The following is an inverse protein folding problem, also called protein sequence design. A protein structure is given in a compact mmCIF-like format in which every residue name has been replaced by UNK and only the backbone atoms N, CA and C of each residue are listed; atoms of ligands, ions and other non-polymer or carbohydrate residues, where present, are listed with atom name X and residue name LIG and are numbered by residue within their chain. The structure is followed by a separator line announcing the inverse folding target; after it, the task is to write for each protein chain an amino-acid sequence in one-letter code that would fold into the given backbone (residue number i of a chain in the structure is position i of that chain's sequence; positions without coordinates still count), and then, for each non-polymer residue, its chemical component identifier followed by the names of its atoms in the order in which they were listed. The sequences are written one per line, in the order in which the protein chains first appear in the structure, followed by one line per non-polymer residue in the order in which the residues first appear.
data_IF_361114266631
#
_entry.id   IF_361114266631
#
_cell.length_a   1.000
_cell.length_b   1.000
_cell.length_c   1.000
_cell.angle_alpha   90.00
_cell.angle_beta   90.00
_cell.angle_gamma   90.00
#
_symmetry.space_group_name_H-M   'P 1'
#
loop_
_entity.id
_entity.type
_entity.pdbx_description
1 polymer ?
#
# COMPACT_ATOMS: atom_id res chain seq x y z
N UNK A 1 -12.12 9.80 9.63
CA UNK A 1 -13.37 9.20 9.05
C UNK A 1 -13.03 8.10 8.54
N UNK A 2 -14.11 6.80 8.61
CA UNK A 2 -14.18 5.74 7.95
C UNK A 2 -14.28 5.56 6.56
N UNK A 3 -13.08 5.07 6.23
CA UNK A 3 -13.12 4.99 4.74
C UNK A 3 -14.42 4.39 3.80
N UNK A 4 -14.91 3.85 4.49
CA UNK A 4 -16.42 3.50 3.42
C UNK A 4 -17.16 4.80 2.91
N UNK A 5 -17.55 5.44 4.61
CA UNK A 5 -17.98 6.60 4.70
C UNK A 5 -17.37 7.53 3.72
N UNK A 6 -16.30 7.92 4.25
CA UNK A 6 -15.63 8.84 2.88
C UNK A 6 -15.44 8.73 1.45
N UNK A 7 -15.22 7.05 1.00
CA UNK A 7 -15.34 7.23 -0.29
C UNK A 7 -16.63 7.31 -0.73
N UNK A 8 -17.88 7.37 0.24
CA UNK A 8 -19.61 7.63 -0.71
C UNK A 8 -19.45 8.84 -0.86
N UNK A 9 -18.86 9.62 -0.20
CA UNK A 9 -18.72 11.31 -0.37
C UNK A 9 -17.68 11.65 -1.85
N UNK A 10 -16.79 10.48 -2.73
CA UNK A 10 -16.02 10.72 -3.97
C UNK A 10 -17.12 10.79 -4.57
N UNK A 11 -16.85 11.24 -5.92
CA UNK A 11 -17.29 10.77 -7.09
C UNK A 11 -17.01 9.50 -7.41
N UNK A 12 -17.91 8.93 -8.58
CA UNK A 12 -17.83 7.65 -9.54
C UNK A 12 -16.94 8.12 -10.47
N UNK A 13 -15.76 6.75 -10.82
CA UNK A 13 -14.70 7.30 -11.91
C UNK A 13 -13.86 8.26 -11.33
N UNK A 14 -13.27 8.81 -10.71
CA UNK A 14 -12.71 9.62 -9.99
C UNK A 14 -11.81 9.66 -9.44
N UNK A 15 -10.82 8.59 -9.62
CA UNK A 15 -9.67 7.93 -8.57
C UNK A 15 -9.10 7.13 -9.39
N UNK A 16 -7.25 7.47 -10.20
CA UNK A 16 -6.58 7.49 -10.93
C UNK A 16 -6.13 5.98 -10.29
N UNK A 17 -5.46 5.85 -9.25
CA UNK A 17 -4.71 4.92 -8.81
C UNK A 17 -5.33 4.74 -6.92
N UNK A 18 -5.45 3.62 -6.59
CA UNK A 18 -5.21 3.84 -5.32
C UNK A 18 -4.12 2.02 -5.07
N UNK A 19 -3.41 3.07 -3.89
CA UNK A 19 -2.13 2.18 -3.05
C UNK A 19 -2.19 1.86 -1.88
N UNK A 20 -2.46 0.37 -1.06
CA UNK A 20 -3.42 0.30 0.56
C UNK A 20 -2.85 -0.67 1.37
N UNK A 21 -2.97 -0.46 2.28
CA UNK A 21 -2.15 -1.70 2.92
C UNK A 21 -3.44 -1.82 4.40
N UNK A 22 -4.73 -2.42 3.96
CA UNK A 22 -5.79 -2.67 5.03
C UNK A 22 -5.06 -3.42 6.40
N UNK A 23 -6.17 -3.18 7.40
CA UNK A 23 -5.73 -4.11 8.29
C UNK A 23 -6.13 -5.49 8.08
N UNK A 24 -5.44 -6.51 8.95
CA UNK A 24 -4.98 -7.75 8.35
C UNK A 24 -6.01 -8.67 9.39
N UNK A 25 -6.72 -8.14 10.31
CA UNK A 25 -7.66 -8.98 10.95
C UNK A 25 -7.07 -10.23 11.65
N UNK A 26 -5.58 -10.03 12.45
CA UNK A 26 -4.44 -11.17 12.69
C UNK A 26 -4.50 -11.40 14.16
N UNK A 27 -5.76 -10.45 15.21
CA UNK A 27 -6.00 -10.70 16.35
C UNK A 27 -4.07 -10.17 17.01
N UNK A 28 -3.82 -8.94 16.43
CA UNK A 28 -2.74 -8.67 17.33
C UNK A 28 -2.89 -7.80 17.91
N UNK A 29 -2.67 -8.75 19.21
CA UNK A 29 -2.33 -7.88 20.56
C UNK A 29 -1.04 -7.66 20.62
N UNK A 30 -0.95 -6.74 20.09
CA UNK A 30 0.86 -5.58 20.22
C UNK A 30 0.91 -5.51 21.80
N UNK A 31 1.34 -7.27 22.35
CA UNK A 31 2.06 -6.88 23.74
C UNK A 31 3.71 -6.58 24.11
N UNK A 32 3.45 -5.26 24.85
CA UNK A 32 4.73 -5.10 24.90
C UNK A 32 6.23 -5.77 24.92
N UNK A 33 6.15 -7.11 24.79
CA UNK A 33 7.17 -8.02 25.04
C UNK A 33 7.60 -8.50 23.51
N UNK A 34 7.09 -8.67 21.96
CA UNK A 34 6.97 -8.63 21.05
C UNK A 34 8.17 -8.48 20.02
N UNK A 35 9.08 -7.06 20.77
CA UNK A 35 9.63 -5.87 19.69
C UNK A 35 11.06 -5.52 20.44
N UNK A 36 10.96 -5.51 21.49
CA UNK A 36 11.96 -4.87 22.77
C UNK A 36 12.03 -3.08 21.91
N UNK A 37 11.05 -2.73 22.04
CA UNK A 37 11.10 -1.51 21.52
C UNK A 37 10.05 -0.82 22.51
N UNK A 38 10.74 0.68 23.08
CA UNK A 38 10.27 1.35 23.97
C UNK A 38 9.03 1.64 23.45
N UNK A 39 8.01 1.41 24.81
CA UNK A 39 6.58 1.31 24.28
C UNK A 39 6.12 2.95 24.25
N UNK A 40 6.61 3.88 25.00
CA UNK A 40 6.65 5.02 24.56
C UNK A 40 6.78 5.87 22.80
N UNK A 41 6.86 5.23 21.99
CA UNK A 41 7.27 5.60 20.98
C UNK A 41 6.21 5.41 19.74
N UNK A 42 5.52 4.26 20.33
CA UNK A 42 4.60 3.88 19.63
C UNK A 42 3.29 3.74 19.47
N UNK A 43 2.91 4.73 18.55
CA UNK A 43 1.05 5.25 18.73
C UNK A 43 0.11 4.31 18.86
N UNK A 44 -0.40 4.45 20.13
CA UNK A 44 -2.00 3.69 20.46
C UNK A 44 -2.85 3.89 18.86
N UNK A 45 -3.72 2.88 18.86
CA UNK A 45 -4.87 3.27 18.20
C UNK A 45 -4.70 2.31 16.80
N UNK A 46 -4.52 1.00 16.65
CA UNK A 46 -4.22 -0.66 15.96
C UNK A 46 -5.28 -0.78 16.07
N UNK A 47 -6.78 -0.31 14.79
CA UNK A 47 -7.95 -1.39 14.86
C UNK A 47 -8.11 -1.75 14.20
N UNK A 48 -8.33 -3.43 15.00
CA UNK A 48 -8.62 -4.68 13.77
C UNK A 48 -10.24 -4.70 13.88
N UNK A 49 -10.26 -5.18 12.66
CA UNK A 49 -11.37 -6.27 12.28
C UNK A 49 -11.20 -7.63 12.58
N UNK A 50 -12.30 -7.68 13.11
CA UNK A 50 -12.48 -9.53 14.04
C UNK A 50 -12.07 -10.36 12.55
N UNK A 51 -11.84 -11.36 12.52
CA UNK A 51 -12.07 -12.36 11.58
C UNK A 51 -13.17 -12.65 10.72
N UNK A 52 -14.17 -12.88 11.86
CA UNK A 52 -15.47 -13.07 11.20
C UNK A 52 -16.08 -12.29 10.44
N UNK A 53 -15.89 -11.12 10.68
CA UNK A 53 -16.27 -10.06 9.82
C UNK A 53 -15.56 -9.37 8.46
N UNK A 54 -14.10 -10.14 8.70
CA UNK A 54 -13.17 -9.66 7.71
C UNK A 54 -13.58 -9.70 6.32
N UNK A 55 -14.21 -10.51 5.54
CA UNK A 55 -14.68 -10.69 4.67
C UNK A 55 -15.54 -9.65 3.94
N UNK A 56 -16.30 -9.33 4.60
CA UNK A 56 -17.89 -8.68 4.59
C UNK A 56 -17.35 -7.09 4.86
N UNK A 57 -15.91 -6.69 5.46
CA UNK A 57 -15.88 -5.87 5.72
C UNK A 57 -14.77 -5.39 4.64
N UNK A 58 -14.26 -6.37 4.32
CA UNK A 58 -13.19 -6.46 2.81
C UNK A 58 -13.91 -6.00 1.63
N UNK A 59 -15.05 -6.69 1.14
CA UNK A 59 -16.26 -6.80 0.26
C UNK A 59 -16.67 -4.86 0.28
N UNK A 60 -17.08 -4.86 1.51
CA UNK A 60 -17.60 -3.32 1.32
C UNK A 60 -16.72 -2.28 0.97
N UNK A 61 -15.33 -2.15 1.64
CA UNK A 61 -14.75 -0.76 1.28
C UNK A 61 -14.21 -1.45 -0.11
N UNK A 62 -13.98 -2.62 -0.56
CA UNK A 62 -13.76 -2.84 -2.02
C UNK A 62 -14.61 -2.27 -3.31
N UNK A 63 -15.63 -2.51 -2.94
CA UNK A 63 -17.13 -2.43 -3.67
C UNK A 63 -17.40 -0.95 -4.13
N UNK A 64 -16.71 -0.16 -2.73
CA UNK A 64 -16.66 1.70 -3.14
C UNK A 64 -15.34 1.95 -3.68
N UNK A 65 -14.20 1.35 -3.79
CA UNK A 65 -13.29 1.24 -4.28
C UNK A 65 -13.43 1.10 -5.48
N UNK A 66 -14.01 -0.06 -6.13
CA UNK A 66 -14.37 -0.06 -7.38
C UNK A 66 -15.55 0.67 -8.34
N UNK A 67 -16.46 1.79 -7.16
CA UNK A 67 -17.17 2.70 -7.98
C UNK A 67 -16.55 3.67 -8.14
N UNK A 68 -15.15 4.49 -7.18
CA UNK A 68 -15.12 5.43 -7.70
C UNK A 68 -13.43 5.54 -8.27
N UNK A 69 -12.99 4.19 -9.05
CA UNK A 69 -11.32 4.22 -9.42
C UNK A 69 -12.32 4.18 -11.15
N UNK A 70 -11.39 5.51 -11.84
CA UNK A 70 -11.55 5.24 -13.27
C UNK A 70 -11.35 4.01 -14.03
N UNK A 71 -11.73 3.53 -15.38
CA UNK A 71 -11.68 2.47 -16.29
C UNK A 71 -10.56 2.05 -16.82
N UNK A 72 -9.89 3.26 -16.31
CA UNK A 72 -7.89 3.75 -16.67
C UNK A 72 -7.30 2.90 -15.41
N UNK A 73 -8.27 3.04 -14.28
CA UNK A 73 -7.44 3.29 -12.94
C UNK A 73 -6.74 1.75 -12.36
N UNK A 74 -6.34 1.57 -11.96
CA UNK A 74 -5.41 0.48 -11.13
C UNK A 74 -5.52 0.28 -9.23
N UNK A 75 -5.43 -0.54 -8.91
CA UNK A 75 -5.39 -0.94 -7.34
C UNK A 75 -4.37 -1.67 -7.08
N UNK A 76 -3.12 -1.50 -5.58
CA UNK A 76 -2.45 -2.21 -5.30
C UNK A 76 -2.79 -2.39 -4.00
N UNK A 77 -3.09 -3.84 -3.66
CA UNK A 77 -3.69 -3.79 -2.31
C UNK A 77 -2.39 -4.98 -1.56
N UNK A 78 -1.89 -4.52 -0.33
CA UNK A 78 -0.88 -5.33 0.65
C UNK A 78 -1.96 -6.16 1.51
N UNK A 79 -1.61 -7.40 1.67
CA UNK A 79 -2.12 -8.18 2.65
C UNK A 79 -0.87 -8.91 3.14
N UNK A 80 -1.37 -9.50 4.17
CA UNK A 80 -0.74 -11.30 4.56
C UNK A 80 -1.10 -12.49 4.48
N UNK A 81 -0.25 -13.30 4.36
CA UNK A 81 -0.90 -14.84 4.11
C UNK A 81 -2.40 -15.19 4.28
N UNK A 82 -2.99 -14.60 5.79
CA UNK A 82 -3.92 -15.19 6.71
C UNK A 82 -5.05 -14.80 5.81
N UNK A 83 -5.01 -13.52 5.10
CA UNK A 83 -6.41 -13.04 4.70
C UNK A 83 -6.54 -13.03 3.16
N UNK A 84 -5.81 -13.80 2.74
CA UNK A 84 -5.57 -13.77 1.41
C UNK A 84 -6.29 -14.26 0.42
N UNK A 85 -7.07 -15.06 1.19
CA UNK A 85 -8.16 -15.87 0.36
C UNK A 85 -9.69 -14.80 0.61
N UNK A 86 -9.86 -14.30 1.30
CA UNK A 86 -11.00 -13.42 1.74
C UNK A 86 -11.24 -11.96 0.74
N UNK A 87 -9.33 -11.44 0.83
CA UNK A 87 -9.23 -10.76 -0.32
C UNK A 87 -9.11 -10.77 -1.49
N UNK A 88 -8.75 -11.94 -2.13
CA UNK A 88 -8.97 -12.42 -3.68
C UNK A 88 -10.64 -12.64 -3.78
N UNK A 89 -10.99 -13.12 -2.76
CA UNK A 89 -13.16 -13.21 -3.12
C UNK A 89 -13.76 -11.92 -3.15
N UNK A 90 -13.24 -11.09 -2.57
CA UNK A 90 -13.78 -9.96 -2.07
C UNK A 90 -13.37 -8.51 -3.05
N UNK A 91 -12.41 -9.01 -3.72
CA UNK A 91 -11.93 -8.63 -5.36
C UNK A 91 -12.91 -8.96 -6.45
N UNK A 92 -13.09 -10.15 -6.65
CA UNK A 92 -13.55 -10.57 -7.83
C UNK A 92 -15.16 -10.58 -7.38
N UNK A 93 -15.65 -10.57 -6.47
CA UNK A 93 -16.74 -10.23 -6.20
C UNK A 93 -17.40 -8.72 -6.40
N UNK A 94 -16.18 -8.20 -5.95
CA UNK A 94 -16.42 -6.34 -6.05
C UNK A 94 -15.92 -6.04 -7.96
N UNK A 95 -15.99 -7.06 -8.55
CA UNK A 95 -15.61 -6.56 -10.04
C UNK A 95 -14.54 -6.69 -10.84
N UNK A 96 -12.93 -6.29 -9.74
CA UNK A 96 -11.94 -5.94 -10.48
C UNK A 96 -11.39 -7.58 -11.17
N UNK A 97 -10.61 -6.83 -11.78
CA UNK A 97 -9.75 -7.83 -12.51
C UNK A 97 -8.51 -8.14 -12.53
N UNK A 98 -7.85 -9.25 -11.59
CA UNK A 98 -6.65 -9.43 -11.20
C UNK A 98 -5.53 -9.79 -12.28
N UNK A 99 -4.94 -8.53 -12.19
CA UNK A 99 -3.45 -8.60 -13.16
C UNK A 99 -1.87 -9.50 -12.82
N UNK A 100 -1.77 -9.05 -11.87
CA UNK A 100 -0.76 -9.91 -10.66
C UNK A 100 -0.62 -9.95 -9.29
N UNK A 101 -0.38 -10.87 -8.90
CA UNK A 101 0.14 -11.65 -7.67
C UNK A 101 1.71 -11.47 -7.77
N UNK A 102 1.83 -9.91 -6.79
CA UNK A 102 3.19 -9.84 -6.56
C UNK A 102 3.68 -9.87 -5.40
N UNK A 103 4.89 -10.10 -5.44
CA UNK A 103 5.46 -11.16 -3.88
C UNK A 103 6.27 -10.08 -3.37
N UNK A 104 6.03 -9.10 -2.31
CA UNK A 104 7.39 -8.00 -1.63
C UNK A 104 8.43 -8.19 -0.62
N UNK A 105 9.08 -9.17 -1.39
CA UNK A 105 10.01 -9.75 0.00
C UNK A 105 11.24 -8.59 0.77
N UNK A 106 10.89 -8.93 1.67
CA UNK A 106 11.62 -7.87 2.98
C UNK A 106 12.71 -9.30 3.78
N UNK A 107 14.08 -8.44 4.11
CA UNK A 107 15.06 -9.50 4.88
C UNK A 107 14.72 -8.97 6.15
N UNK A 108 13.70 -9.19 6.40
CA UNK A 108 13.56 -9.28 8.23
C UNK A 108 12.26 -10.50 8.54
N UNK A 109 12.56 -11.03 9.13
CA UNK A 109 11.39 -12.09 9.94
C UNK A 109 11.72 -12.21 11.34
N UNK A 110 10.66 -13.48 12.22
CA UNK A 110 11.42 -13.32 13.47
C UNK A 110 11.39 -14.62 13.10
N UNK A 111 12.41 -15.27 14.20
CA UNK A 111 12.78 -16.86 13.91
C UNK A 111 12.11 -17.55 14.70
N UNK A 112 11.42 -18.51 14.69
CA UNK A 112 10.48 -19.61 15.18
C UNK A 112 11.04 -20.84 15.58
N UNK A 113 10.15 -21.48 16.20
CA UNK A 113 10.58 -23.01 16.35
C UNK A 113 10.00 -23.88 15.99
N UNK A 114 8.70 -23.87 15.32
CA UNK A 114 7.55 -24.69 14.61
C UNK A 114 7.62 -23.96 13.48
N UNK A 115 7.51 -23.47 12.70
CA UNK A 115 7.10 -22.74 11.64
C UNK A 115 8.38 -21.88 10.70
N UNK A 116 8.27 -22.05 9.73
CA UNK A 116 9.55 -21.19 8.65
C UNK A 116 8.92 -19.62 9.11
N UNK A 117 9.78 -18.94 8.76
CA UNK A 117 9.90 -17.26 8.69
C UNK A 117 9.38 -16.39 8.18
N UNK A 118 7.89 -15.55 8.39
CA UNK A 118 7.64 -14.85 7.27
C UNK A 118 8.41 -13.96 6.60
N UNK A 119 8.66 -14.08 5.40
CA UNK A 119 9.30 -12.82 5.03
C UNK A 119 9.06 -11.82 3.81
N UNK A 120 7.90 -12.11 3.42
CA UNK A 120 7.31 -11.61 2.70
C UNK A 120 5.66 -10.94 2.61
N UNK A 121 5.57 -9.70 2.00
CA UNK A 121 3.91 -9.94 1.96
C UNK A 121 3.48 -9.98 0.20
N UNK A 122 2.09 -10.65 0.42
CA UNK A 122 1.30 -10.24 -0.95
C UNK A 122 1.15 -8.87 -1.17
N UNK A 123 1.11 -8.24 -2.75
CA UNK A 123 0.59 -7.64 -3.48
C UNK A 123 -0.54 -7.44 -4.50
N UNK A 124 -1.70 -7.42 -4.44
CA UNK A 124 -2.54 -7.90 -5.02
C UNK A 124 -2.34 -6.88 -6.70
N UNK A 125 -1.98 -6.86 -7.44
CA UNK A 125 -1.88 -6.19 -8.86
C UNK A 125 -3.47 -6.24 -9.60
N UNK A 126 -4.81 -5.02 -9.39
CA UNK A 126 -5.87 -5.49 -9.55
C UNK A 126 -6.10 -4.20 -10.67
N UNK A 127 -7.06 -3.74 -11.31
CA UNK A 127 -7.35 -2.67 -12.47
C UNK A 127 -8.99 -3.04 -12.28
N UNK A 128 -9.88 -2.14 -13.07
CA UNK A 128 -11.56 -1.78 -13.31
C UNK A 128 -11.77 -2.71 -14.69
N UNK A 129 -10.75 -2.33 -16.11
CA UNK A 129 -10.67 -2.22 -17.21
C UNK A 129 -9.24 -2.52 -17.48
N UNK A 130 -9.16 -3.80 -17.58
CA UNK A 130 -7.42 -4.22 -18.14
C UNK A 130 -7.37 -3.64 -19.53
N UNK A 131 -7.94 -3.32 -20.50
CA UNK A 131 -7.81 -2.78 -21.59
C UNK A 131 -7.45 -1.52 -21.96
N UNK A 132 -8.03 -0.58 -20.41
CA UNK A 132 -7.88 0.61 -20.37
C UNK A 132 -6.79 1.15 -19.54
N UNK A 133 -6.47 0.03 -18.68
CA UNK A 133 -5.31 0.59 -17.26
C UNK A 133 -4.42 1.19 -17.90
N UNK A 134 -3.80 1.84 -17.32
CA UNK A 134 -2.71 3.07 -17.47
C UNK A 134 -1.52 1.65 -16.87
N UNK A 135 -0.46 1.78 -17.80
CA UNK A 135 1.10 1.41 -17.18
C UNK A 135 1.75 1.44 -18.45
N UNK A 136 2.92 2.20 -17.64
CA UNK A 136 3.67 3.26 -18.38
C UNK A 136 5.35 2.18 -17.79
N UNK A 137 5.70 1.50 -18.76
CA UNK A 137 6.39 0.10 -18.87
C UNK A 137 7.78 1.06 -19.06
N UNK A 138 8.44 2.09 -18.97
CA UNK A 138 9.54 2.49 -19.20
C UNK A 138 9.74 3.63 -18.95
N UNK A 139 9.00 4.05 -17.63
CA UNK A 139 8.63 5.08 -16.99
C UNK A 139 9.92 4.88 -15.66
N UNK A 140 10.77 3.82 -15.41
CA UNK A 140 11.89 3.57 -14.51
C UNK A 140 12.95 2.94 -14.86
N UNK A 141 13.02 2.34 -16.28
CA UNK A 141 14.14 2.13 -17.06
C UNK A 141 13.93 2.09 -18.34
N UNK A 142 14.78 2.39 -19.26
CA UNK A 142 14.88 2.62 -20.34
C UNK A 142 15.65 0.37 -21.50
N UNK A 143 15.36 0.36 -22.14
CA UNK A 143 15.50 -0.95 -23.16
C UNK A 143 16.87 -0.89 -23.10
N UNK A 144 17.94 -0.15 -22.93
CA UNK A 144 19.18 0.00 -23.02
C UNK A 144 19.47 -0.09 -21.63
N UNK A 145 18.89 0.00 -20.46
CA UNK A 145 19.63 0.03 -19.08
C UNK A 145 19.98 -1.03 -18.68
N UNK A 146 21.01 -1.36 -18.38
CA UNK A 146 21.71 -2.79 -17.83
C UNK A 146 22.32 -2.69 -15.84
N UNK A 147 22.24 -3.62 -15.68
CA UNK A 147 23.02 -4.06 -14.29
C UNK A 147 24.34 -4.02 -14.35
N UNK A 148 25.09 -3.79 -14.04
CA UNK A 148 27.12 -3.94 -13.92
C UNK A 148 27.25 -5.42 -14.39
N UNK A 149 26.37 -6.39 -14.30
CA UNK A 149 26.35 -7.56 -14.58
C UNK A 149 25.80 -7.99 -16.37
N UNK A 150 25.14 -6.59 -16.99
CA UNK A 150 24.65 -6.82 -17.94
C UNK A 150 23.60 -7.23 -18.01
N UNK A 151 22.83 -7.58 -17.46
CA UNK A 151 20.85 -7.97 -17.26
C UNK A 151 20.40 -6.79 -17.46
N UNK A 152 19.29 -6.99 -18.17
CA UNK A 152 18.05 -6.08 -18.05
C UNK A 152 17.80 -5.32 -17.13
N UNK A 153 18.27 -3.81 -16.58
CA UNK A 153 17.61 -3.37 -15.57
C UNK A 153 15.74 -3.25 -15.85
N UNK A 154 15.27 -2.52 -16.94
CA UNK A 154 13.92 -2.94 -17.26
C UNK A 154 13.09 -4.40 -17.23
N UNK A 155 13.97 -5.73 -17.66
CA UNK A 155 12.94 -6.32 -17.21
C UNK A 155 13.26 -7.13 -15.99
N UNK A 156 14.52 -6.68 -15.29
CA UNK A 156 14.06 -7.15 -13.49
C UNK A 156 13.32 -6.46 -13.13
N UNK A 157 13.47 -5.34 -13.19
CA UNK A 157 12.34 -4.17 -12.45
C UNK A 157 10.63 -4.48 -12.40
N UNK A 158 10.56 -5.05 -13.06
CA UNK A 158 9.21 -5.78 -13.89
C UNK A 158 8.76 -6.68 -13.32
N UNK A 159 9.94 -8.11 -12.49
CA UNK A 159 9.85 -8.98 -11.90
C UNK A 159 8.67 -9.24 -10.97
N UNK A 160 7.82 -9.52 -10.92
CA UNK A 160 6.60 -9.75 -10.22
C UNK A 160 7.43 -10.20 -8.29
N UNK A 161 8.56 -10.57 -7.93
CA UNK A 161 9.14 -10.61 -6.84
C UNK A 161 9.38 -9.68 -6.30
N UNK A 162 9.27 -8.72 -5.70
CA UNK A 162 10.29 -7.79 -5.19
C UNK A 162 11.26 -7.67 -3.90
N UNK A 163 12.36 -7.08 -4.16
CA UNK A 163 13.40 -7.36 -2.92
C UNK A 163 13.51 -5.86 -2.67
N UNK A 164 12.51 -5.13 -2.05
CA UNK A 164 12.80 -3.90 -1.40
C UNK A 164 12.80 -3.73 0.34
N UNK A 165 13.72 -3.06 0.63
CA UNK A 165 14.25 -3.04 2.07
C UNK A 165 12.89 -2.39 2.74
N UNK A 166 12.69 -3.02 3.91
CA UNK A 166 11.74 -1.93 5.40
C UNK A 166 12.29 -1.07 5.34
N UNK A 167 11.56 0.34 5.58
CA UNK A 167 11.96 1.23 5.95
C UNK A 167 11.49 1.67 7.36
N UNK A 168 12.70 2.09 7.96
CA UNK A 168 12.23 2.10 9.46
C UNK A 168 12.20 3.67 9.88
N UNK A 169 11.26 3.84 10.86
CA UNK A 169 11.21 5.32 11.69
C UNK A 169 12.51 5.90 12.12
N UNK A 170 13.19 7.05 11.54
CA UNK A 170 14.31 7.71 12.17
C UNK A 170 13.73 8.66 13.14
N UNK A 171 12.35 9.37 13.55
CA UNK A 171 12.24 9.72 14.44
C UNK A 171 11.68 9.51 15.96
N UNK A 172 10.72 10.26 16.80
CA UNK A 172 10.48 10.33 17.49
C UNK A 172 8.85 9.39 17.76
N UNK A 173 7.96 10.33 16.93
CA UNK A 173 6.55 9.23 16.85
C UNK A 173 6.87 8.33 15.71
N UNK A 174 6.46 7.45 15.99
CA UNK A 174 6.20 5.97 15.03
C UNK A 174 5.02 5.32 15.04
N UNK A 175 4.72 5.03 13.53
CA UNK A 175 3.40 4.12 13.49
C UNK A 175 3.97 2.47 13.92
N UNK A 176 3.09 1.74 13.95
CA UNK A 176 3.56 0.65 13.68
C UNK A 176 4.02 0.32 12.60
N UNK A 177 3.29 0.16 11.20
CA UNK A 177 4.20 -0.11 10.06
C UNK A 177 3.96 0.92 9.32
N UNK A 178 4.65 0.67 8.04
CA UNK A 178 4.64 1.63 6.99
C UNK A 178 5.28 0.72 5.49
N UNK A 179 4.39 1.12 4.59
CA UNK A 179 5.26 0.61 3.20
C UNK A 179 6.23 1.47 3.11
N UNK A 180 7.51 0.90 2.78
CA UNK A 180 8.58 2.06 2.36
C UNK A 180 8.25 2.79 1.15
N UNK A 181 8.68 4.23 0.98
CA UNK A 181 8.15 5.06 -0.24
C UNK A 181 9.19 4.44 -1.61
N UNK A 182 10.11 4.04 -1.44
CA UNK A 182 10.60 3.28 -2.82
C UNK A 182 9.82 2.25 -3.30
N UNK A 183 8.95 1.11 -2.55
CA UNK A 183 7.73 0.71 -2.83
C UNK A 183 6.53 1.14 -3.44
N UNK A 184 6.57 2.49 -3.11
CA UNK A 184 5.20 3.11 -3.25
C UNK A 184 6.19 3.81 -4.72
N UNK A 185 6.95 4.77 -5.00
CA UNK A 185 7.81 5.79 -5.76
C UNK A 185 7.52 4.54 -7.19
N UNK A 186 7.63 3.05 -7.06
CA UNK A 186 7.76 2.59 -8.10
C UNK A 186 6.20 2.21 -8.59
N UNK A 187 5.64 1.73 -7.94
CA UNK A 187 4.09 2.23 -8.62
C UNK A 187 3.35 3.28 -9.10
N UNK A 188 3.70 4.20 -8.31
CA UNK A 188 3.53 5.82 -9.07
C UNK A 188 4.25 5.55 -10.63
N UNK A 189 5.39 5.17 -10.49
CA UNK A 189 5.96 5.14 -11.67
C UNK A 189 5.48 4.92 -12.84
N UNK A 190 5.09 3.46 -12.19
CA UNK A 190 4.18 2.20 -13.36
C UNK A 190 2.54 2.55 -13.49
N UNK A 191 1.92 3.09 -12.41
CA UNK A 191 0.68 3.26 -12.78
C UNK A 191 0.21 4.87 -12.93
N UNK A 192 0.85 6.37 -12.52
CA UNK A 192 -0.09 6.83 -12.72
C UNK A 192 1.00 7.80 -12.80
N UNK A 193 0.32 9.21 -13.67
CA UNK A 193 0.94 10.27 -13.98
C UNK A 193 1.12 11.74 -12.87
N UNK A 194 1.43 12.61 -13.44
CA UNK A 194 1.53 13.42 -12.90
C UNK A 194 0.20 14.10 -12.58
N UNK A 195 -0.14 15.16 -11.41
CA UNK A 195 -1.38 15.39 -11.40
C UNK A 195 -3.09 14.38 -11.12
N UNK A 196 -2.38 13.03 -11.81
CA UNK A 196 -3.25 12.33 -11.23
C UNK A 196 -3.67 11.84 -9.53
N UNK A 197 -5.21 11.37 -9.31
CA UNK A 197 -5.54 11.29 -8.12
C UNK A 197 -5.50 9.95 -7.18
N UNK A 198 -4.19 10.23 -6.61
CA UNK A 198 -3.90 8.38 -5.66
C UNK A 198 -5.03 8.56 -4.51
N UNK A 199 -5.70 7.58 -4.16
CA UNK A 199 -6.51 7.31 -3.35
C UNK A 199 -5.16 6.01 -2.19
N UNK A 200 -5.24 6.57 -0.93
CA UNK A 200 -5.30 5.22 0.29
C UNK A 200 -6.36 5.44 1.48
N UNK A 201 -7.19 4.35 1.48
CA UNK A 201 -8.70 4.11 2.14
C UNK A 201 -8.09 4.00 3.88
N UNK A 202 -6.95 3.68 3.87
CA UNK A 202 -6.54 3.54 5.52
C UNK A 202 -5.20 3.84 5.81
N UNK A 203 -5.52 5.59 5.44
CA UNK A 203 -4.19 6.50 5.38
C UNK A 203 -2.70 5.96 6.58
N UNK A 204 -3.38 5.39 7.77
CA UNK A 204 -2.19 5.85 8.71
C UNK A 204 -1.19 6.33 8.86
N UNK A 205 0.14 6.40 8.83
CA UNK A 205 1.21 7.61 8.51
C UNK A 205 1.00 7.95 7.74
N UNK A 206 0.19 8.14 7.01
CA UNK A 206 0.17 8.66 5.25
C UNK A 206 1.40 9.07 4.34
N UNK A 207 2.13 7.68 4.36
CA UNK A 207 3.03 7.42 3.48
C UNK A 207 3.01 7.79 2.26
N UNK A 208 1.77 7.04 1.85
CA UNK A 208 1.43 7.07 0.29
C UNK A 208 1.02 8.31 -0.41
N UNK A 209 0.24 9.26 1.19
CA UNK A 209 0.40 10.61 0.48
C UNK A 209 1.43 11.50 0.31
N UNK A 210 2.21 11.15 1.02
CA UNK A 210 3.27 12.43 1.22
C UNK A 210 4.51 11.75 0.27
N UNK A 211 4.30 10.55 -0.65
CA UNK A 211 5.36 10.12 -1.51
C UNK A 211 4.80 10.65 -2.86
N UNK A 212 3.13 10.63 -2.98
CA UNK A 212 2.43 11.06 -3.93
C UNK A 212 2.51 12.43 -4.06
N UNK A 213 2.74 13.09 -2.99
CA UNK A 213 2.70 14.73 -2.75
C UNK A 213 4.18 15.32 -3.59
N UNK A 214 5.52 14.42 -3.33
CA UNK A 214 6.34 14.91 -3.82
C UNK A 214 6.92 14.07 -5.24
N UNK A 215 5.87 13.14 -5.53
CA UNK A 215 6.20 12.92 -7.32
C UNK A 215 5.09 13.44 -7.97
N UNK A 216 4.54 14.87 -7.46
CA UNK A 216 3.23 15.88 -8.09
C UNK A 216 1.77 14.83 -8.52
N UNK A 217 1.75 14.02 -7.88
CA UNK A 217 0.56 13.12 -7.58
C UNK A 217 -0.58 14.11 -7.03
N UNK A 218 -1.43 14.28 -6.47
CA UNK A 218 -2.80 14.46 -5.61
C UNK A 218 -2.84 13.30 -5.63
N UNK A 219 -3.77 13.61 -3.71
CA UNK A 219 -3.82 12.82 -3.07
C UNK A 219 -5.27 12.80 -2.25
N UNK A 220 -5.85 11.68 -1.69
CA UNK A 220 -7.05 11.28 -1.05
C UNK A 220 -6.64 10.57 0.36
N UNK A 221 -6.89 10.56 0.98
CA UNK A 221 -6.67 9.40 2.48
C UNK A 221 -7.69 9.51 3.47
N UNK A 222 -8.10 8.12 3.95
CA UNK A 222 -8.93 8.41 5.04
C UNK A 222 -8.36 7.75 6.08
N UNK A 223 -8.56 7.91 7.41
CA UNK A 223 -8.02 7.62 8.88
C UNK A 223 -9.32 7.97 9.32
N UNK A 224 -9.18 7.03 10.60
CA UNK A 224 -10.06 7.03 11.77
C UNK A 224 -9.32 7.09 12.66
N UNK A 225 -8.43 6.57 12.97
CA UNK A 225 -7.41 6.92 14.82
C UNK A 225 -6.91 9.06 14.58
N UNK A 226 -7.70 9.65 15.22
CA UNK A 226 -7.42 11.10 15.31
C UNK A 226 -5.81 11.63 15.38
N UNK A 227 -4.94 10.27 15.95
CA UNK A 227 -3.69 10.08 16.02
C UNK A 227 -2.83 10.33 14.91
N UNK A 228 -2.95 9.04 14.22
CA UNK A 228 -2.49 8.90 13.09
C UNK A 228 -2.97 10.16 12.14
N UNK A 229 -3.87 10.53 11.55
CA UNK A 229 -4.53 11.65 11.09
C UNK A 229 -3.64 12.90 11.50
N UNK A 230 -3.42 13.20 12.56
CA UNK A 230 -2.75 14.50 13.14
C UNK A 230 -1.52 14.33 12.47
N UNK A 231 -0.26 12.79 12.55
CA UNK A 231 0.58 12.57 12.11
C UNK A 231 1.08 12.59 10.86
N UNK A 232 -0.12 12.28 10.09
CA UNK A 232 -0.09 12.43 8.44
C UNK A 232 -0.12 13.68 8.20
N UNK A 233 -1.18 14.69 8.77
CA UNK A 233 -1.15 16.13 8.39
C UNK A 233 0.51 16.25 9.05
N UNK A 234 0.80 16.50 9.67
CA UNK A 234 2.04 17.20 10.24
C UNK A 234 3.51 16.81 9.36
N UNK A 235 3.15 15.22 8.74
CA UNK A 235 4.22 14.67 7.76
C UNK A 235 4.22 15.29 6.34
N UNK A 236 2.57 15.53 6.14
CA UNK A 236 2.60 16.27 4.92
C UNK A 236 2.77 17.84 4.60
N UNK A 237 2.58 18.47 6.02
CA UNK A 237 2.99 20.25 6.00
C UNK A 237 4.42 20.24 6.02
N UNK A 238 5.09 19.53 7.06
CA UNK A 238 6.47 19.43 6.63
C UNK A 238 7.30 19.11 5.44
N UNK A 239 6.80 18.52 4.45
CA UNK A 239 7.19 18.12 2.68
C UNK A 239 8.55 16.90 3.22
N UNK A 240 8.19 15.69 4.15
CA UNK A 240 9.31 15.55 5.01
C UNK A 240 9.88 14.19 4.25
N UNK A 241 9.20 14.10 2.64
CA UNK A 241 10.10 13.18 1.83
C UNK A 241 9.87 14.03 0.32
N UNK A 242 11.90 14.06 0.59
CA UNK A 242 12.34 13.92 -0.80
C UNK A 242 12.76 13.10 -1.46
N UNK A 243 12.66 12.99 -2.78
CA UNK A 243 12.92 12.27 -3.46
C UNK A 243 14.21 11.89 -3.60
N UNK A 244 14.87 10.65 -3.27
CA UNK A 244 16.91 10.56 -4.13
C UNK A 244 16.57 11.29 -5.19
N UNK A 245 17.06 12.25 -5.52
CA UNK A 245 17.67 12.39 -6.90
C UNK A 245 19.25 10.84 -7.04
N UNK A 246 18.76 10.58 -7.99
CA UNK A 246 19.77 9.82 -8.43
C UNK A 246 21.04 10.26 -8.92
#
# INVERSE_FOLDING_TARGET
MNCIEGMKLVPKNKIDLIITDPPFAIDFKATKANYNRTASRVMQGYNEIKSVDYYDFTFNWMKEAFRILKDSGSMYVFSGWNNLKDILKALDDAGFTTINHIIWKYQFGVVTKRKFVTSHYHCLYVCKNDKQRKFFPFSRFEKSSKTNEGRSLHYKDKEDVWEIKREYWTGDEKTPTKLPAELIEKLLHYSSEKQDIVLDPFLGSGQVAVVSKSMNRKYIGFEIVSDYYKFAKKRLDKNLYRIKSE
#
